data_IF_904787236931
#
_entry.id   IF_904787236931
#
_cell.length_a   1.000
_cell.length_b   1.000
_cell.length_c   1.000
_cell.angle_alpha   90.00
_cell.angle_beta   90.00
_cell.angle_gamma   90.00
#
_symmetry.space_group_name_H-M   'P 1'
#
loop_
_entity.id
_entity.type
_entity.pdbx_description
1 polymer ?
#
# COMPACT_ATOMS: atom_id res chain seq x y z
N UNK A 1 14.38 -30.56 -10.26
CA UNK A 1 14.32 -29.02 -10.50
C UNK A 1 14.15 -28.15 -9.53
N UNK A 2 14.99 -27.29 -9.48
CA UNK A 2 14.81 -26.41 -8.21
C UNK A 2 15.53 -25.13 -8.31
N UNK A 3 15.01 -24.04 -7.94
CA UNK A 3 15.45 -22.73 -7.86
C UNK A 3 16.00 -22.10 -7.12
N UNK A 4 18.00 -22.00 -7.02
CA UNK A 4 18.34 -21.52 -5.54
C UNK A 4 17.83 -20.34 -5.06
N UNK A 5 17.78 -20.20 -4.06
CA UNK A 5 17.81 -18.80 -3.50
C UNK A 5 19.14 -18.47 -2.88
N UNK A 6 18.64 -17.02 -3.09
CA UNK A 6 20.10 -16.00 -2.78
C UNK A 6 19.65 -14.55 -2.38
N UNK A 7 20.31 -14.10 -1.30
CA UNK A 7 20.39 -13.21 -0.90
C UNK A 7 21.37 -11.83 -1.27
N UNK A 8 21.75 -11.89 -3.04
CA UNK A 8 22.93 -11.45 -3.58
C UNK A 8 22.00 -11.00 -4.91
N UNK A 9 22.13 -9.66 -5.32
CA UNK A 9 21.38 -9.13 -5.86
C UNK A 9 21.80 -9.34 -7.33
N UNK A 10 23.27 -9.53 -7.03
CA UNK A 10 24.22 -9.82 -8.29
C UNK A 10 23.95 -11.41 -8.94
N UNK A 11 23.43 -12.43 -8.17
CA UNK A 11 23.11 -13.61 -8.71
C UNK A 11 21.88 -13.50 -9.50
N UNK A 12 20.96 -12.90 -9.14
CA UNK A 12 19.85 -12.49 -9.71
C UNK A 12 19.87 -11.75 -11.17
N UNK A 13 20.71 -10.53 -10.93
CA UNK A 13 21.21 -10.01 -12.24
C UNK A 13 21.77 -11.17 -13.35
N UNK A 14 22.62 -11.91 -12.66
CA UNK A 14 23.38 -12.73 -13.50
C UNK A 14 22.48 -13.74 -14.37
N UNK A 15 21.27 -14.13 -13.84
CA UNK A 15 20.37 -14.88 -14.23
C UNK A 15 20.15 -14.42 -15.69
N UNK A 16 19.64 -13.28 -15.65
CA UNK A 16 19.16 -12.33 -17.12
C UNK A 16 17.48 -12.24 -17.14
N UNK A 17 17.15 -12.52 -15.98
CA UNK A 17 15.54 -12.37 -16.34
C UNK A 17 15.25 -11.18 -17.24
N UNK A 18 14.04 -11.60 -17.85
CA UNK A 18 13.38 -10.31 -18.06
C UNK A 18 12.87 -8.82 -17.32
N UNK A 19 12.01 -9.80 -16.16
CA UNK A 19 11.52 -9.19 -15.27
C UNK A 19 11.39 -9.87 -13.94
N UNK A 20 11.75 -8.84 -12.58
CA UNK A 20 11.35 -9.17 -11.59
C UNK A 20 10.16 -8.80 -10.75
N UNK A 21 9.88 -9.22 -10.02
CA UNK A 21 8.46 -9.09 -8.69
C UNK A 21 9.32 -8.99 -7.83
N UNK A 22 9.80 -7.72 -7.03
CA UNK A 22 10.02 -7.03 -6.33
C UNK A 22 8.99 -6.39 -5.09
N UNK A 23 9.32 -7.61 -3.84
CA UNK A 23 9.07 -7.40 -2.69
C UNK A 23 8.84 -7.77 -1.55
N UNK A 24 9.91 -7.00 -1.09
CA UNK A 24 10.43 -6.91 0.31
C UNK A 24 9.26 -6.53 1.21
N UNK A 25 9.66 -6.47 2.63
CA UNK A 25 8.31 -5.39 3.38
C UNK A 25 8.79 -4.22 3.06
N UNK A 26 9.97 -3.40 2.92
CA UNK A 26 9.46 -2.01 2.60
C UNK A 26 10.78 -1.96 1.42
N UNK A 27 10.48 -0.92 0.28
CA UNK A 27 10.94 -0.84 -1.11
C UNK A 27 12.18 -0.03 -0.98
N UNK A 28 13.29 -0.65 -0.99
CA UNK A 28 14.63 -0.02 -1.22
C UNK A 28 14.98 0.82 -2.84
N UNK A 29 14.83 1.60 -2.90
CA UNK A 29 15.33 2.90 -4.65
C UNK A 29 16.15 2.09 -4.78
N UNK A 30 17.88 1.70 -3.95
CA UNK A 30 18.56 1.17 -4.56
C UNK A 30 18.69 0.28 -5.18
N UNK A 31 18.13 -0.64 -5.09
CA UNK A 31 18.19 -2.55 -5.57
C UNK A 31 17.15 -2.22 -6.67
N UNK A 32 15.66 -1.37 -6.66
CA UNK A 32 15.26 -1.22 -7.85
C UNK A 32 15.87 -0.65 -9.03
N UNK A 33 16.68 0.26 -8.69
CA UNK A 33 17.68 0.86 -9.84
C UNK A 33 18.64 -0.03 -10.30
N UNK A 34 19.47 -0.67 -9.53
CA UNK A 34 20.08 -1.31 -10.20
C UNK A 34 19.45 -2.98 -10.56
N UNK A 35 18.13 -2.64 -11.02
CA UNK A 35 17.80 -3.56 -11.55
C UNK A 35 17.46 -2.94 -12.68
N UNK A 36 16.83 -2.18 -12.45
CA UNK A 36 16.22 -1.77 -13.94
C UNK A 36 17.34 -1.08 -14.91
N UNK A 37 18.74 -0.69 -14.17
CA UNK A 37 20.01 -0.33 -15.33
C UNK A 37 20.75 -1.52 -15.54
N UNK A 38 20.24 -2.74 -15.38
CA UNK A 38 20.41 -4.06 -15.92
C UNK A 38 19.66 -4.28 -16.94
N UNK A 39 19.08 -3.56 -16.86
CA UNK A 39 17.65 -3.80 -18.27
C UNK A 39 16.87 -4.90 -17.84
N UNK A 40 16.37 -5.02 -16.73
CA UNK A 40 15.47 -5.70 -16.24
C UNK A 40 14.47 -5.44 -15.82
N UNK A 41 13.09 -5.62 -15.97
CA UNK A 41 11.77 -5.01 -15.70
C UNK A 41 11.42 -5.43 -14.13
N UNK A 42 10.77 -4.16 -13.37
CA UNK A 42 10.15 -4.51 -12.35
C UNK A 42 9.07 -4.52 -11.99
N UNK A 43 8.38 -5.09 -11.53
CA UNK A 43 6.93 -5.43 -11.18
C UNK A 43 7.02 -4.98 -9.33
N UNK A 44 6.24 -4.02 -8.90
CA UNK A 44 6.14 -3.95 -7.25
C UNK A 44 5.02 -3.95 -6.80
N UNK A 45 4.43 -4.59 -6.08
CA UNK A 45 3.51 -4.20 -4.55
C UNK A 45 3.97 -2.82 -4.20
N UNK A 46 4.92 -2.16 -3.89
CA UNK A 46 5.40 -1.66 -2.95
C UNK A 46 5.69 -0.12 -3.77
N UNK A 47 5.32 1.34 -3.76
CA UNK A 47 4.92 2.58 -3.51
C UNK A 47 5.22 2.45 -5.23
N UNK A 48 5.50 3.68 -6.04
CA UNK A 48 5.76 4.06 -7.29
C UNK A 48 4.32 3.69 -7.80
N UNK A 49 3.20 3.84 -7.48
CA UNK A 49 1.78 3.84 -8.02
C UNK A 49 1.72 5.08 -8.74
N UNK A 50 2.08 6.28 -8.45
CA UNK A 50 1.88 7.63 -8.76
C UNK A 50 3.15 8.69 -8.37
N UNK A 51 4.12 8.56 -8.21
CA UNK A 51 4.99 9.16 -7.89
C UNK A 51 5.31 10.63 -8.36
N UNK A 52 5.61 11.43 -7.63
CA UNK A 52 5.80 12.56 -7.73
C UNK A 52 7.46 12.46 -9.02
N UNK A 53 7.03 13.52 -9.54
CA UNK A 53 8.20 13.81 -10.66
C UNK A 53 9.45 14.01 -10.28
N UNK A 54 9.40 14.98 -9.12
CA UNK A 54 10.50 15.45 -8.24
C UNK A 54 11.60 13.86 -7.92
N UNK A 55 10.64 12.98 -7.28
CA UNK A 55 11.43 12.07 -6.72
C UNK A 55 11.61 10.47 -7.45
N UNK A 56 11.44 10.53 -9.17
CA UNK A 56 11.70 9.44 -9.77
C UNK A 56 13.03 9.37 -10.67
N UNK A 57 13.59 11.19 -10.79
CA UNK A 57 14.57 11.11 -11.87
C UNK A 57 16.13 10.30 -11.22
N UNK A 58 16.00 9.69 -10.52
CA UNK A 58 16.89 8.15 -10.41
C UNK A 58 16.37 6.78 -11.09
N UNK A 59 15.63 6.54 -10.67
CA UNK A 59 14.50 5.34 -11.70
C UNK A 59 14.44 5.27 -12.74
N UNK A 60 14.02 6.97 -13.61
CA UNK A 60 13.66 6.97 -15.21
C UNK A 60 14.78 6.93 -15.51
N UNK A 61 16.39 8.01 -15.12
CA UNK A 61 17.74 7.55 -15.48
C UNK A 61 17.79 5.76 -15.70
N UNK A 62 17.76 5.48 -14.85
CA UNK A 62 18.03 3.43 -14.82
C UNK A 62 17.25 2.88 -15.84
N UNK A 63 15.83 3.23 -15.95
CA UNK A 63 15.21 2.48 -17.13
C UNK A 63 15.53 3.52 -18.77
N UNK A 64 15.81 4.69 -18.76
CA UNK A 64 16.53 4.69 -19.25
C UNK A 64 17.80 3.98 -20.03
N UNK A 65 19.03 4.05 -19.38
CA UNK A 65 20.27 2.94 -19.16
C UNK A 65 19.81 1.85 -19.25
N UNK A 66 19.15 0.81 -19.07
CA UNK A 66 18.72 -0.37 -18.96
C UNK A 66 17.79 -0.71 -20.32
N UNK A 67 16.89 0.29 -20.97
CA UNK A 67 15.40 -0.02 -21.54
C UNK A 67 15.15 -0.66 -20.47
N UNK A 68 14.89 -0.73 -19.72
CA UNK A 68 13.66 -1.41 -18.99
C UNK A 68 12.59 -0.71 -18.44
N UNK A 69 11.35 -0.98 -17.38
CA UNK A 69 10.14 -0.40 -16.81
C UNK A 69 10.24 -0.71 -15.94
N UNK A 70 9.62 -0.07 -15.30
CA UNK A 70 9.02 -0.19 -13.98
C UNK A 70 7.57 -0.04 -13.66
N UNK A 71 7.16 -0.94 -12.99
CA UNK A 71 5.41 -0.88 -12.94
C UNK A 71 5.33 -1.23 -11.42
N UNK A 72 4.72 -0.16 -10.84
CA UNK A 72 4.46 -0.54 -8.81
C UNK A 72 2.40 -0.47 -9.26
N UNK A 73 2.05 -1.63 -8.97
CA UNK A 73 0.79 -1.89 -8.62
C UNK A 73 0.38 -2.26 -7.63
N UNK A 74 -0.84 -2.71 -7.44
CA UNK A 74 -1.71 -3.71 -5.99
C UNK A 74 -2.65 -3.54 -5.95
N UNK A 75 -3.28 -3.72 -5.05
CA UNK A 75 -4.99 -4.66 -4.77
C UNK A 75 -5.47 -2.44 -4.17
N UNK A 76 -4.64 -2.35 -3.48
CA UNK A 76 -4.74 -0.93 -2.28
C UNK A 76 -3.70 -0.54 -1.54
N UNK A 77 -2.68 0.46 -2.52
CA UNK A 77 -2.71 1.07 -3.78
C UNK A 77 -2.49 0.13 -5.26
N UNK A 78 -2.80 1.13 -6.25
CA UNK A 78 -1.87 0.81 -7.40
C UNK A 78 -2.85 0.13 -8.32
N UNK A 79 -4.15 -0.28 -7.58
CA UNK A 79 -4.42 -1.18 -8.73
C UNK A 79 -6.31 -1.10 -8.55
N UNK A 80 -6.90 -2.26 -7.91
CA UNK A 80 -8.56 -2.07 -8.10
C UNK A 80 -9.15 -1.17 -7.33
N UNK A 81 -8.16 -0.52 -6.39
CA UNK A 81 -9.10 0.62 -5.26
C UNK A 81 -9.07 2.21 -6.13
N UNK A 82 -7.94 2.01 -7.17
CA UNK A 82 -8.24 3.72 -8.06
C UNK A 82 -8.70 3.54 -9.51
N UNK A 83 -8.25 2.04 -10.27
CA UNK A 83 -8.83 1.70 -11.81
C UNK A 83 -10.17 1.70 -11.83
N UNK A 84 -10.88 0.89 -10.78
CA UNK A 84 -12.46 0.77 -10.85
C UNK A 84 -13.26 2.24 -10.74
N UNK A 85 -13.10 3.04 -9.71
CA UNK A 85 -13.84 4.23 -9.55
C UNK A 85 -13.52 4.79 -11.13
N UNK A 86 -12.51 4.83 -11.36
CA UNK A 86 -12.09 5.56 -12.83
C UNK A 86 -12.63 5.19 -13.50
N UNK A 87 -12.64 4.05 -13.95
CA UNK A 87 -13.64 3.26 -15.25
C UNK A 87 -15.31 3.52 -14.56
N UNK A 88 -15.82 3.61 -13.75
CA UNK A 88 -16.77 4.23 -13.22
C UNK A 88 -17.05 5.86 -12.98
N UNK A 89 -15.96 6.10 -12.87
CA UNK A 89 -16.44 7.58 -13.21
C UNK A 89 -16.61 8.31 -15.08
N UNK A 90 -16.54 7.46 -15.78
CA UNK A 90 -16.31 7.72 -16.99
C UNK A 90 -18.07 7.71 -17.42
N UNK A 91 -18.37 7.41 -16.54
CA UNK A 91 -20.23 7.20 -16.95
C UNK A 91 -21.35 8.34 -15.82
N UNK A 92 -19.68 9.37 -15.32
CA UNK A 92 -21.22 10.32 -14.58
C UNK A 92 -20.59 11.57 -15.66
N UNK A 93 -21.38 11.63 -15.10
CA UNK A 93 -21.96 13.63 -15.69
C UNK A 93 -21.03 14.36 -14.49
N UNK A 94 -21.38 14.31 -13.43
CA UNK A 94 -20.78 14.54 -11.80
C UNK A 94 -19.91 14.02 -11.11
N UNK A 95 -18.88 14.03 -10.78
CA UNK A 95 -17.69 13.72 -9.65
C UNK A 95 -17.79 14.83 -8.40
N UNK A 96 -18.27 14.28 -7.16
CA UNK A 96 -18.50 15.03 -5.96
C UNK A 96 -17.78 14.28 -4.94
N UNK A 97 -17.61 12.75 -5.04
CA UNK A 97 -16.48 12.31 -3.93
C UNK A 97 -16.24 10.95 -4.48
N UNK A 98 -15.06 10.40 -4.55
CA UNK A 98 -14.34 9.25 -4.72
C UNK A 98 -14.06 8.21 -3.49
N UNK A 99 -14.78 7.99 -2.96
CA UNK A 99 -14.55 6.06 -1.77
C UNK A 99 -14.19 4.76 -2.36
N UNK A 100 -13.03 4.56 -1.48
CA UNK A 100 -12.46 3.64 -2.05
C UNK A 100 -12.07 2.69 -0.67
N UNK A 101 -12.54 1.85 -0.13
CA UNK A 101 -12.51 0.70 0.92
C UNK A 101 -11.84 -0.88 0.78
N UNK A 102 -10.64 -0.61 1.62
CA UNK A 102 -10.42 -2.77 1.74
C UNK A 102 -11.11 -3.31 2.42
N UNK A 103 -11.68 -4.08 3.04
CA UNK A 103 -12.25 -4.98 3.86
C UNK A 103 -11.67 -6.28 3.94
N UNK A 104 -10.38 -6.29 4.72
CA UNK A 104 -9.39 -7.68 4.87
C UNK A 104 -9.92 -8.05 6.45
N UNK A 105 -10.51 -9.71 6.16
CA UNK A 105 -10.47 -10.55 7.26
C UNK A 105 -9.26 -10.95 7.47
N UNK A 106 -8.57 -11.12 8.44
CA UNK A 106 -6.92 -11.35 8.77
C UNK A 106 -6.83 -12.73 9.61
N UNK A 107 -7.81 -13.64 9.74
CA UNK A 107 -8.07 -14.48 9.90
C UNK A 107 -6.98 -15.92 9.36
N UNK A 108 -6.82 -15.76 8.01
CA UNK A 108 -6.33 -16.40 7.17
C UNK A 108 -5.40 -16.13 6.58
N UNK A 109 -4.95 -14.99 7.21
CA UNK A 109 -3.35 -14.50 7.17
C UNK A 109 -2.20 -15.27 7.37
N UNK A 110 -1.42 -15.48 6.54
CA UNK A 110 -0.54 -16.74 7.37
C UNK A 110 0.76 -16.01 7.43
N UNK A 111 1.18 -15.07 7.55
CA UNK A 111 2.18 -14.52 7.89
C UNK A 111 1.91 -13.49 9.97
N UNK A 112 1.87 -14.71 10.44
CA UNK A 112 1.34 -14.38 11.78
C UNK A 112 2.60 -13.67 12.73
N UNK A 113 3.65 -13.07 12.42
CA UNK A 113 4.49 -12.11 12.95
C UNK A 113 4.12 -10.95 12.58
N UNK A 114 3.12 -10.29 11.41
CA UNK A 114 2.84 -9.30 10.84
C UNK A 114 1.38 -9.13 11.66
N UNK A 115 0.62 -10.28 11.95
CA UNK A 115 -0.89 -9.86 12.62
C UNK A 115 -0.03 -9.09 14.09
N UNK A 116 0.78 -9.90 14.59
CA UNK A 116 0.66 -9.20 15.95
C UNK A 116 1.70 -8.60 16.36
N UNK A 117 3.00 -8.24 15.17
CA UNK A 117 3.73 -7.10 15.64
C UNK A 117 3.89 -5.95 14.59
N UNK A 118 2.91 -6.40 13.57
CA UNK A 118 3.17 -4.60 12.77
C UNK A 118 1.13 -4.29 12.95
N UNK A 119 0.64 -5.18 12.47
CA UNK A 119 -0.98 -5.11 12.81
C UNK A 119 -1.56 -4.71 14.09
N UNK A 120 -0.80 -5.48 15.17
CA UNK A 120 -0.91 -4.91 16.62
C UNK A 120 -2.25 -5.76 17.35
N UNK A 121 -2.96 -6.61 16.23
CA UNK A 121 -4.03 -7.81 16.91
C UNK A 121 -3.46 -8.19 18.65
N UNK A 122 -4.47 -8.30 19.21
CA UNK A 122 -4.40 -8.40 20.61
C UNK A 122 -3.36 -7.64 21.45
N UNK A 123 -3.17 -6.06 20.83
CA UNK A 123 -2.44 -5.76 22.10
C UNK A 123 -3.43 -4.23 22.54
N UNK A 124 -3.01 -4.19 23.59
CA UNK A 124 -4.14 -2.85 24.44
C UNK A 124 -4.52 -1.58 23.39
N UNK A 125 -5.53 -0.82 23.38
CA UNK A 125 -5.80 -0.09 22.99
C UNK A 125 -4.32 1.47 22.55
N UNK A 126 -4.25 1.24 23.80
CA UNK A 126 -3.13 2.67 24.12
C UNK A 126 -1.65 2.37 23.35
N UNK A 127 -1.74 0.92 23.16
CA UNK A 127 -0.52 0.79 22.12
C UNK A 127 -1.27 0.74 20.62
N UNK A 128 -1.98 0.02 20.51
CA UNK A 128 -2.84 0.56 18.92
C UNK A 128 -2.78 2.16 18.38
N UNK A 129 -3.41 2.77 19.10
CA UNK A 129 -3.22 3.98 19.16
C UNK A 129 -2.40 4.34 18.43
N UNK A 130 -0.75 4.30 18.99
CA UNK A 130 0.48 4.77 18.68
C UNK A 130 1.29 3.85 17.60
N UNK A 131 0.33 3.13 16.55
CA UNK A 131 1.25 2.68 15.40
C UNK A 131 1.53 3.10 14.68
N UNK A 132 2.85 2.97 14.04
CA UNK A 132 3.27 3.73 12.77
C UNK A 132 2.73 3.20 11.47
N UNK A 133 1.61 2.17 11.27
CA UNK A 133 1.42 1.88 10.63
C UNK A 133 0.65 3.41 9.41
N UNK A 134 -0.40 3.42 10.04
CA UNK A 134 -0.99 5.11 9.43
C UNK A 134 0.32 5.78 8.81
N UNK A 135 1.74 6.33 9.13
CA UNK A 135 2.33 6.73 8.64
C UNK A 135 3.40 5.81 7.39
N UNK A 136 3.33 5.06 7.82
CA UNK A 136 4.14 3.71 7.01
C UNK A 136 3.65 3.62 5.82
N UNK A 137 2.18 3.63 5.96
CA UNK A 137 1.46 3.21 4.54
C UNK A 137 1.24 4.39 4.11
N UNK A 138 0.88 5.66 4.66
CA UNK A 138 0.18 6.86 3.90
C UNK A 138 1.56 7.47 2.83
N UNK A 139 2.19 7.07 2.73
CA UNK A 139 2.75 7.34 0.89
C UNK A 139 2.55 6.84 0.32
N UNK A 140 2.33 5.09 0.11
CA UNK A 140 1.54 4.51 -0.86
C UNK A 140 0.00 5.15 -1.02
N UNK A 141 -0.94 5.33 0.17
CA UNK A 141 -2.33 5.97 -0.14
C UNK A 141 -2.03 7.50 -0.62
N UNK A 142 -1.09 8.21 -0.41
CA UNK A 142 -1.32 9.60 -0.71
C UNK A 142 -1.13 9.78 -2.31
N UNK A 143 -0.17 8.40 -2.97
CA UNK A 143 -0.15 8.31 -4.71
C UNK A 143 -1.66 7.85 -4.86
N UNK A 144 -2.04 7.14 -4.49
CA UNK A 144 -3.08 6.61 -4.65
C UNK A 144 -4.22 7.65 -4.89
N UNK A 145 -4.58 8.28 -3.74
CA UNK A 145 -5.47 9.82 -3.66
C UNK A 145 -5.21 10.70 -4.88
N UNK A 146 -3.76 11.00 -5.09
CA UNK A 146 -3.40 11.91 -5.91
C UNK A 146 -3.75 11.28 -7.24
N UNK A 147 -3.33 10.21 -7.79
CA UNK A 147 -3.99 9.78 -9.08
C UNK A 147 -5.44 9.27 -9.16
N UNK A 148 -5.92 9.31 -8.46
CA UNK A 148 -7.75 9.83 -8.29
C UNK A 148 -7.92 11.09 -8.55
N UNK A 149 -7.65 12.03 -7.56
CA UNK A 149 -7.72 13.52 -7.78
C UNK A 149 -7.47 14.00 -9.11
N UNK A 150 -6.24 13.58 -9.26
CA UNK A 150 -5.47 14.08 -11.35
C UNK A 150 -6.59 13.73 -12.09
N UNK A 151 -6.34 12.34 -12.34
CA UNK A 151 -7.72 11.59 -13.24
C UNK A 151 -9.42 12.14 -13.40
N UNK A 152 -9.67 12.42 -12.34
CA UNK A 152 -11.36 12.97 -11.99
C UNK A 152 -11.47 14.67 -12.17
N UNK A 153 -9.86 15.44 -11.65
CA UNK A 153 -9.68 16.54 -12.16
C UNK A 153 -9.89 17.46 -11.13
N UNK A 154 -9.77 16.78 -9.39
CA UNK A 154 -9.71 17.83 -8.11
C UNK A 154 -8.25 18.31 -7.84
N UNK A 155 -8.63 19.43 -7.73
CA UNK A 155 -7.00 20.29 -6.58
C UNK A 155 -7.17 20.40 -5.95
N UNK A 156 -6.57 19.18 -5.22
CA UNK A 156 -6.55 19.11 -3.84
C UNK A 156 -5.84 20.31 -3.36
N UNK A 157 -6.36 20.45 -1.54
CA UNK A 157 -5.52 21.10 -0.56
C UNK A 157 -4.04 21.34 -0.41
N UNK A 158 -3.77 20.00 -0.82
CA UNK A 158 -2.27 19.45 -0.67
C UNK A 158 -1.61 18.06 0.33
N UNK A 159 -2.13 18.72 1.62
CA UNK A 159 -1.82 17.91 2.67
C UNK A 159 -2.97 16.57 2.53
N UNK A 160 -3.14 15.40 2.56
CA UNK A 160 -3.67 14.52 2.95
C UNK A 160 -4.21 14.19 4.62
N UNK A 161 -5.63 14.50 4.96
CA UNK A 161 -5.85 14.26 5.96
C UNK A 161 -6.05 12.53 6.63
N UNK A 162 -5.62 11.99 7.63
CA UNK A 162 -5.91 10.73 8.44
C UNK A 162 -6.21 10.71 9.44
N UNK A 163 -7.11 9.27 9.79
CA UNK A 163 -8.19 8.63 10.43
C UNK A 163 -7.48 7.33 11.22
N UNK A 164 -7.69 7.49 11.77
CA UNK A 164 -7.25 6.05 12.94
C UNK A 164 -8.02 5.78 13.87
N UNK A 165 -8.90 4.51 13.69
CA UNK A 165 -10.14 3.68 14.21
C UNK A 165 -9.92 2.66 14.75
N UNK A 166 -10.34 2.68 16.15
CA UNK A 166 -9.76 0.91 16.54
C UNK A 166 -11.39 0.14 16.88
N UNK A 167 -11.30 -0.67 16.51
CA UNK A 167 -12.73 -1.40 17.50
C UNK A 167 -11.83 -2.82 18.03
N UNK A 168 -12.80 -2.89 19.28
CA UNK A 168 -11.67 -4.13 20.29
C UNK A 168 -12.83 -5.42 20.33
N UNK A 169 -12.20 -6.13 20.58
CA UNK A 169 -13.08 -7.61 20.79
C UNK A 169 -14.32 -7.38 21.98
N UNK A 170 -15.25 -7.91 21.66
CA UNK A 170 -16.27 -7.72 22.72
C UNK A 170 -16.34 -9.35 23.04
N UNK A 171 -15.64 -10.07 22.52
CA UNK A 171 -15.88 -11.77 23.13
C UNK A 171 -14.39 -12.15 22.90
N UNK A 172 -14.17 -13.56 23.58
CA UNK A 172 -12.65 -14.05 23.19
C UNK A 172 -12.68 -14.63 21.65
N UNK A 173 -11.34 -14.28 20.74
CA UNK A 173 -11.06 -14.40 19.21
C UNK A 173 -10.04 -15.52 19.40
N UNK A 174 -10.22 -16.59 19.18
CA UNK A 174 -8.71 -17.99 18.79
C UNK A 174 -7.75 -17.21 17.41
N UNK A 175 -6.90 -17.36 17.80
CA UNK A 175 -6.10 -17.03 16.19
C UNK A 175 -4.36 -18.03 16.41
N UNK A 176 -4.01 -17.94 15.41
CA UNK A 176 -2.83 -18.44 15.62
C UNK A 176 -1.34 -18.14 16.70
N UNK A 177 -1.57 -16.88 16.82
CA UNK A 177 -0.60 -16.32 17.86
C UNK A 177 -1.32 -16.19 18.89
N UNK A 178 -2.47 -17.27 19.39
CA UNK A 178 -2.82 -17.08 20.74
C UNK A 178 -4.27 -16.85 20.77
N UNK A 179 -4.54 -15.79 21.70
CA UNK A 179 -6.22 -15.11 22.18
C UNK A 179 -6.07 -14.08 21.70
N UNK A 180 -7.37 -13.40 21.10
CA UNK A 180 -7.35 -11.79 21.67
C UNK A 180 -9.05 -12.34 22.59
N UNK A 181 -8.47 -11.61 24.02
CA UNK A 181 -9.38 -11.32 24.68
C UNK A 181 -9.86 -10.42 24.68
N UNK A 182 -11.39 -10.22 25.33
CA UNK A 182 -12.16 -8.61 25.40
C UNK A 182 -11.82 -8.01 25.78
N UNK A 183 -12.03 -6.56 25.26
CA UNK A 183 -10.84 -5.35 25.48
C UNK A 183 -9.94 -5.04 24.89
N UNK A 184 -9.51 -6.13 24.07
CA UNK A 184 -7.89 -5.78 23.07
C UNK A 184 -8.47 -5.75 21.79
N UNK A 185 -7.01 -5.34 20.83
CA UNK A 185 -7.93 -5.61 19.88
C UNK A 185 -7.97 -5.83 18.50
N UNK A 186 -9.05 -5.88 18.03
CA UNK A 186 -9.82 -6.81 17.17
C UNK A 186 -9.53 -6.34 15.88
N UNK A 187 -9.87 -4.83 15.67
CA UNK A 187 -9.88 -4.02 14.53
C UNK A 187 -9.16 -2.66 14.29
N UNK A 188 -8.88 -2.64 13.11
CA UNK A 188 -8.52 -1.67 12.57
C UNK A 188 -8.89 -0.85 11.57
N UNK A 189 -8.93 0.66 11.43
CA UNK A 189 -9.46 1.22 10.31
C UNK A 189 -8.24 2.79 9.89
N UNK A 190 -7.66 2.46 8.32
CA UNK A 190 -7.26 3.89 8.53
C UNK A 190 -7.87 4.13 7.38
N UNK A 191 -7.59 5.28 7.51
CA UNK A 191 -8.28 6.21 6.58
C UNK A 191 -7.67 7.74 5.87
N UNK A 192 -7.59 7.84 4.41
CA UNK A 192 -6.68 8.89 4.29
C UNK A 192 -7.15 9.47 3.28
N UNK A 193 -7.40 10.52 3.36
CA UNK A 193 -8.01 12.06 2.63
C UNK A 193 -7.81 12.47 1.43
N UNK A 194 -8.19 13.09 0.61
CA UNK A 194 -7.53 14.12 -0.45
C UNK A 194 -8.68 15.37 0.07
N UNK A 195 -8.29 16.52 0.34
CA UNK A 195 -9.62 17.78 0.37
C UNK A 195 -9.82 18.29 -0.46
N UNK A 196 -10.60 19.19 -0.71
CA UNK A 196 -10.89 20.71 -1.51
C UNK A 196 -11.58 21.66 -0.28
N UNK A 197 -11.13 22.76 0.09
CA UNK A 197 -11.94 23.54 0.78
C UNK A 197 -12.03 23.02 1.88
N UNK A 198 -11.22 22.04 2.87
CA UNK A 198 -11.58 21.19 4.14
C UNK A 198 -12.31 19.90 4.01
N UNK A 199 -13.06 20.15 2.80
CA UNK A 199 -14.03 18.84 2.81
C UNK A 199 -13.27 17.45 1.91
N UNK A 200 -13.53 16.22 2.13
CA UNK A 200 -12.90 15.34 1.97
C UNK A 200 -13.81 14.97 0.40
N UNK A 201 -12.92 14.97 -0.89
CA UNK A 201 -13.62 14.77 -1.68
C UNK A 201 -12.74 13.13 -3.04
N UNK A 202 -11.43 12.71 -2.17
CA UNK A 202 -11.24 11.36 -2.33
C UNK A 202 -10.61 10.44 -1.12
N UNK A 203 -11.35 9.51 -0.74
CA UNK A 203 -10.95 8.30 0.16
C UNK A 203 -10.53 7.38 0.19
N UNK A 204 -9.11 6.86 0.62
CA UNK A 204 -9.01 5.45 0.84
C UNK A 204 -8.96 4.93 2.33
N UNK A 205 -9.55 3.75 2.28
CA UNK A 205 -9.49 3.64 3.70
C UNK A 205 -9.15 1.76 3.30
N UNK A 206 -8.43 1.30 4.67
CA UNK A 206 -8.48 -0.09 4.80
C UNK A 206 -9.25 -0.34 6.30
N UNK A 207 -9.65 -1.73 6.37
CA UNK A 207 -10.32 -2.11 7.77
C UNK A 207 -9.85 -3.52 7.50
N UNK A 208 -8.78 -3.79 8.55
CA UNK A 208 -8.29 -4.76 9.32
C UNK A 208 -8.97 -5.22 10.55
N UNK A 209 -9.44 -6.62 10.59
CA UNK A 209 -10.13 -7.47 11.58
C UNK A 209 -10.12 -8.81 11.57
N UNK A 210 -10.28 -9.28 12.96
CA UNK A 210 -10.03 -10.36 13.41
C UNK A 210 -11.80 -10.42 14.11
N UNK A 211 -12.46 -11.47 13.55
CA UNK A 211 -14.00 -11.49 14.52
C UNK A 211 -14.72 -11.78 13.41
#
# INVERSE_FOLDING_TARGET
IGITTTQRIEDVIALAPDCVLYSPLLPIEAEVVTLLAAGIDVVTPLNWFYPEAARVAAVEKACAEGGSTLHGTGIHPGGMTERIPLVLSAFSREITHVKCEEFSDCRTYGAVDVLEHIMLFGKPEAEARRSAMLNLLGGGFAQSIRMVADAVGFRLDGEIATRHDIGLATAKIEVPFGTIEPGQLAAQRFTWQGTVDGEPVVTAAVNWFIG
#
